data_IF_667853990817
#
_entry.id   IF_667853990817
#
_cell.length_a   1.000
_cell.length_b   1.000
_cell.length_c   1.000
_cell.angle_alpha   90.00
_cell.angle_beta   90.00
_cell.angle_gamma   90.00
#
_symmetry.space_group_name_H-M   'P 1'
#
loop_
_entity.id
_entity.type
_entity.pdbx_description
1 polymer ?
#
# COMPACT_ATOMS: atom_id res chain seq x y z
N UNK A 1 12.28 -0.48 -11.05
CA UNK A 1 12.07 -1.07 -12.23
C UNK A 1 10.20 -0.11 -12.15
N UNK A 2 9.84 0.40 -13.07
CA UNK A 2 8.81 1.25 -13.45
C UNK A 2 7.85 0.39 -12.59
N UNK A 3 6.68 1.36 -11.68
CA UNK A 3 5.87 0.75 -10.92
C UNK A 3 4.35 0.78 -12.16
N UNK A 4 3.80 -0.30 -12.31
CA UNK A 4 3.44 -1.20 -13.04
C UNK A 4 1.38 -1.37 -12.49
N UNK A 5 0.76 -1.24 -13.11
CA UNK A 5 -0.45 -1.88 -12.47
C UNK A 5 -1.11 -3.15 -12.17
N UNK A 6 0.26 -4.40 -12.70
CA UNK A 6 0.04 -5.67 -12.52
C UNK A 6 1.18 -5.79 -10.79
N UNK A 7 2.28 -5.30 -10.51
CA UNK A 7 3.00 -4.71 -10.04
C UNK A 7 2.71 -4.30 -8.66
N UNK A 8 1.07 -3.66 -8.67
CA UNK A 8 0.67 -3.20 -7.64
C UNK A 8 -0.23 -4.05 -7.32
N UNK A 9 -1.09 -4.41 -8.24
CA UNK A 9 -2.47 -6.03 -8.11
C UNK A 9 -1.48 -6.81 -7.20
N UNK A 10 -0.25 -7.56 -7.46
CA UNK A 10 0.75 -8.41 -6.99
C UNK A 10 1.06 -8.10 -5.71
N UNK A 11 1.27 -6.69 -5.55
CA UNK A 11 1.89 -6.75 -4.30
C UNK A 11 0.31 -6.55 -3.12
N UNK A 12 -0.68 -6.14 -3.45
CA UNK A 12 -2.24 -5.93 -2.74
C UNK A 12 -2.31 -7.89 -2.59
N UNK A 13 -2.24 -8.44 -3.67
CA UNK A 13 -2.88 -9.75 -3.14
C UNK A 13 -1.65 -10.54 -2.71
N UNK A 14 -0.64 -10.25 -2.32
CA UNK A 14 0.59 -10.74 -1.65
C UNK A 14 0.04 -10.54 -0.15
N UNK A 15 0.06 -9.22 0.30
CA UNK A 15 -0.47 -8.47 1.31
C UNK A 15 -2.13 -9.29 1.75
N UNK A 16 -2.52 -9.08 0.76
CA UNK A 16 -5.03 -9.57 1.38
C UNK A 16 -4.27 -11.20 1.16
N UNK A 17 -3.66 -12.18 0.78
CA UNK A 17 -3.68 -13.45 0.58
C UNK A 17 -2.79 -14.07 2.26
N UNK A 18 -2.19 -13.10 3.10
CA UNK A 18 -1.48 -13.19 4.19
C UNK A 18 -2.35 -13.40 5.45
N UNK A 19 -3.73 -12.99 4.85
CA UNK A 19 -4.76 -12.75 6.15
C UNK A 19 -5.50 -14.13 5.89
N UNK A 20 -5.44 -14.43 7.15
CA UNK A 20 -6.35 -15.74 7.70
C UNK A 20 -7.72 -15.20 7.65
N UNK A 21 -8.20 -16.63 6.59
CA UNK A 21 -9.55 -16.40 6.78
C UNK A 21 -10.24 -16.89 7.83
N UNK A 22 -11.72 -15.61 7.79
CA UNK A 22 -12.44 -15.87 9.58
C UNK A 22 -13.64 -15.98 8.75
N UNK A 23 -14.51 -17.11 9.69
CA UNK A 23 -15.72 -17.68 9.89
C UNK A 23 -16.36 -17.06 10.88
N UNK A 24 -17.11 -15.78 10.99
CA UNK A 24 -17.53 -14.92 11.85
C UNK A 24 -18.91 -15.57 11.76
N UNK A 25 -19.50 -15.72 13.12
CA UNK A 25 -20.79 -15.72 13.52
C UNK A 25 -21.30 -14.50 14.40
N UNK A 26 -20.17 -13.57 14.79
CA UNK A 26 -20.62 -12.44 14.84
C UNK A 26 -20.13 -11.08 14.02
N UNK A 27 -20.74 -10.39 14.41
CA UNK A 27 -20.63 -8.71 13.32
C UNK A 27 -19.78 -7.82 13.72
N UNK A 28 -19.35 -8.18 15.05
CA UNK A 28 -17.87 -7.60 15.50
C UNK A 28 -16.57 -8.17 14.37
N UNK A 29 -16.28 -9.44 14.86
CA UNK A 29 -15.47 -10.20 14.11
C UNK A 29 -15.41 -10.34 12.66
N UNK A 30 -16.34 -9.87 11.98
CA UNK A 30 -16.44 -9.43 10.45
C UNK A 30 -16.08 -8.05 9.98
N UNK A 31 -16.34 -7.22 10.81
CA UNK A 31 -15.56 -5.75 10.81
C UNK A 31 -14.57 -6.05 11.22
N UNK A 32 -14.06 -6.44 11.84
CA UNK A 32 -12.56 -6.67 12.09
C UNK A 32 -11.88 -6.85 10.72
N UNK A 33 -11.86 -8.40 10.35
CA UNK A 33 -11.78 -8.64 9.42
C UNK A 33 -11.40 -7.69 7.67
N UNK A 34 -13.42 -6.97 7.71
CA UNK A 34 -13.22 -6.42 7.11
C UNK A 34 -12.13 -5.04 7.01
N UNK A 35 -11.53 -4.58 8.16
CA UNK A 35 -10.83 -3.70 8.45
C UNK A 35 -9.32 -3.67 8.06
N UNK A 36 -9.29 -5.25 8.34
CA UNK A 36 -7.77 -5.51 8.55
C UNK A 36 -7.81 -5.87 6.86
N UNK A 37 -8.32 -6.38 5.84
CA UNK A 37 -8.68 -6.37 4.42
C UNK A 37 -8.67 -5.01 4.21
N UNK A 38 -9.15 -3.80 4.25
CA UNK A 38 -8.62 -2.72 3.51
C UNK A 38 -6.87 -2.02 4.46
N UNK A 39 -6.81 -2.57 5.04
CA UNK A 39 -5.44 -2.17 5.86
C UNK A 39 -4.46 -3.09 5.03
N UNK A 40 -4.45 -4.44 5.10
CA UNK A 40 -3.61 -5.11 3.66
C UNK A 40 -3.82 -4.76 2.33
N UNK A 41 -4.69 -4.02 1.39
CA UNK A 41 -4.81 -3.21 0.45
C UNK A 41 -4.39 -1.78 0.47
N UNK A 42 -4.51 -0.97 1.46
CA UNK A 42 -3.44 0.00 1.44
C UNK A 42 -2.11 -0.32 1.78
N UNK A 43 -1.62 -1.23 2.89
CA UNK A 43 -0.20 -1.59 2.73
C UNK A 43 0.64 -1.77 1.41
N UNK A 44 -0.19 -2.77 0.25
CA UNK A 44 0.28 -2.95 -0.80
C UNK A 44 0.59 -2.35 -1.79
N UNK A 45 -0.70 -1.34 -1.62
CA UNK A 45 -0.31 -0.48 -2.66
C UNK A 45 1.08 0.56 -2.40
N UNK A 46 1.50 1.03 -0.89
CA UNK A 46 2.91 1.18 -0.28
C UNK A 46 3.81 0.57 -0.20
N UNK A 47 3.75 -0.51 -0.54
CA UNK A 47 5.09 -1.55 -0.80
C UNK A 47 5.19 -1.08 -2.51
N UNK A 48 4.20 -1.27 -3.34
CA UNK A 48 4.55 -1.04 -4.39
C UNK A 48 5.11 0.21 -5.11
N UNK A 49 4.44 1.61 -3.97
CA UNK A 49 5.13 2.14 -4.19
C UNK A 49 6.25 3.01 -3.57
N UNK A 50 6.87 2.64 -2.19
CA UNK A 50 8.36 2.26 -2.05
C UNK A 50 9.14 1.70 -2.54
N UNK A 51 8.87 0.36 -3.56
CA UNK A 51 9.71 -0.15 -3.79
C UNK A 51 9.69 0.73 -5.38
N UNK A 52 9.24 1.26 -6.05
CA UNK A 52 9.30 0.86 -7.18
C UNK A 52 9.10 2.83 -7.70
N UNK A 53 7.86 3.56 -7.05
CA UNK A 53 8.03 4.56 -7.17
C UNK A 53 8.73 5.70 -7.15
N UNK A 54 9.32 6.26 -8.49
CA UNK A 54 10.53 7.21 -8.85
C UNK A 54 10.09 7.87 -8.58
N UNK A 55 10.82 9.45 -7.48
CA UNK A 55 10.18 11.10 -7.78
C UNK A 55 10.95 11.34 -8.47
N UNK A 56 11.07 11.96 -9.38
CA UNK A 56 11.04 12.84 -10.64
C UNK A 56 11.05 14.26 -9.45
N UNK A 57 12.23 14.95 -8.79
CA UNK A 57 12.05 16.40 -9.06
C UNK A 57 12.10 16.77 -9.92
N UNK A 58 11.31 17.90 -10.21
CA UNK A 58 11.17 18.94 -11.53
C UNK A 58 11.95 20.12 -10.74
N UNK A 59 13.02 20.60 -11.15
CA UNK A 59 13.80 21.55 -10.89
C UNK A 59 12.55 22.66 -10.59
N UNK A 60 12.54 23.36 -9.61
CA UNK A 60 12.25 24.73 -9.52
C UNK A 60 11.38 25.38 -7.93
N UNK A 61 11.63 24.69 -6.89
CA UNK A 61 10.93 25.50 -6.11
C UNK A 61 12.11 26.13 -5.60
N UNK A 62 12.24 27.97 -5.40
CA UNK A 62 13.56 28.44 -4.96
C UNK A 62 13.87 28.52 -3.45
N UNK A 63 12.98 27.45 -2.79
CA UNK A 63 12.95 27.79 -1.37
C UNK A 63 13.13 26.26 -0.60
N UNK A 64 14.64 26.05 -0.79
CA UNK A 64 15.43 25.30 0.15
C UNK A 64 14.93 23.83 0.88
N UNK A 65 13.74 23.63 0.96
CA UNK A 65 13.07 22.41 2.10
C UNK A 65 12.60 21.09 0.47
N UNK A 66 13.33 20.26 -0.13
CA UNK A 66 13.19 19.39 -0.54
C UNK A 66 12.84 18.05 0.53
N UNK A 67 11.64 17.77 1.66
CA UNK A 67 11.42 16.70 2.45
C UNK A 67 11.37 15.76 1.34
N UNK A 68 12.02 14.74 0.71
CA UNK A 68 11.70 13.86 -0.20
C UNK A 68 11.96 12.03 0.90
N UNK A 69 10.90 11.98 1.80
CA UNK A 69 10.90 10.79 2.72
C UNK A 69 10.14 9.99 1.94
N UNK A 70 10.79 8.92 1.25
CA UNK A 70 10.21 7.07 1.45
C UNK A 70 10.50 6.48 2.24
N UNK A 71 10.43 6.61 2.98
CA UNK A 71 10.57 5.45 4.61
C UNK A 71 9.19 4.70 4.63
#
# INVERSE_FOLDING_TARGET
MAMTAKGMADAIRTRQGALEPVQASDPAQAQAFAQKSLEALCQGIIDEITAHAVVTTTSGAPDGEHSGNIS
#
